data_IF_529890236981
#
_entry.id   IF_529890236981
#
_cell.length_a   1.000
_cell.length_b   1.000
_cell.length_c   1.000
_cell.angle_alpha   90.00
_cell.angle_beta   90.00
_cell.angle_gamma   90.00
#
_symmetry.space_group_name_H-M   'P 1'
#
loop_
_entity.id
_entity.type
_entity.pdbx_description
1 polymer ?
#
# COMPACT_ATOMS: atom_id res chain seq x y z
N UNK A 1 -4.27 -30.68 -8.43
CA UNK A 1 -3.35 -30.31 -7.65
C UNK A 1 -3.52 -28.73 -7.67
N UNK A 2 -3.75 -28.42 -6.80
CA UNK A 2 -4.26 -26.69 -6.46
C UNK A 2 -2.67 -25.93 -5.83
N UNK A 3 -1.94 -26.52 -6.21
CA UNK A 3 -0.37 -25.70 -6.03
C UNK A 3 -0.54 -24.57 -5.69
N UNK A 4 0.47 -23.40 -5.44
CA UNK A 4 0.56 -22.15 -5.43
C UNK A 4 0.42 -21.91 -6.69
N UNK A 5 0.82 -22.32 -7.94
CA UNK A 5 0.98 -21.89 -8.96
C UNK A 5 -0.10 -22.27 -9.83
N UNK A 6 -1.29 -22.99 -9.49
CA UNK A 6 -2.41 -22.46 -9.88
C UNK A 6 -3.22 -21.93 -9.53
N UNK A 7 -2.67 -20.92 -8.56
CA UNK A 7 -4.04 -19.71 -8.24
C UNK A 7 -3.79 -18.64 -9.05
N UNK A 8 -4.83 -17.77 -8.59
CA UNK A 8 -4.68 -16.25 -9.66
C UNK A 8 -3.93 -15.34 -8.84
N UNK A 9 -3.34 -14.27 -9.32
CA UNK A 9 -2.40 -13.41 -8.58
C UNK A 9 -2.93 -13.21 -7.35
N UNK A 10 -4.29 -12.64 -7.65
CA UNK A 10 -5.14 -12.31 -6.24
C UNK A 10 -4.92 -13.20 -5.05
N UNK A 11 -4.98 -14.35 -5.21
CA UNK A 11 -5.36 -15.62 -4.48
C UNK A 11 -3.97 -15.82 -4.09
N UNK A 12 -3.00 -15.73 -4.58
CA UNK A 12 -1.64 -15.98 -4.17
C UNK A 12 -1.28 -15.03 -3.20
N UNK A 13 -1.85 -13.76 -3.45
CA UNK A 13 -1.12 -12.72 -2.49
C UNK A 13 -2.09 -12.53 -1.19
N UNK A 14 -3.25 -13.03 -0.87
CA UNK A 14 -4.46 -13.38 -0.29
C UNK A 14 -3.70 -14.47 0.71
N UNK A 15 -3.38 -15.30 0.39
CA UNK A 15 -2.93 -16.69 0.39
C UNK A 15 -1.75 -16.03 1.39
N UNK A 16 -0.52 -15.56 0.66
CA UNK A 16 0.80 -14.68 1.78
C UNK A 16 -0.23 -13.84 2.78
N UNK A 17 -0.99 -13.60 2.47
CA UNK A 17 -1.53 -12.23 3.95
C UNK A 17 -1.87 -13.41 4.84
N UNK A 18 -3.06 -14.18 4.73
CA UNK A 18 -3.61 -15.28 5.80
C UNK A 18 -1.76 -15.99 6.29
N UNK A 19 -0.82 -16.29 5.90
CA UNK A 19 0.36 -16.80 6.58
C UNK A 19 0.59 -16.24 7.06
N UNK A 20 1.15 -14.37 7.12
CA UNK A 20 1.57 -13.26 7.66
C UNK A 20 0.96 -13.63 8.99
N UNK A 21 -0.81 -13.17 9.12
CA UNK A 21 -1.94 -13.51 9.97
C UNK A 21 -1.16 -14.21 10.59
N UNK A 22 -0.90 -15.73 10.48
CA UNK A 22 -0.85 -17.37 11.14
C UNK A 22 -0.40 -16.81 12.63
N UNK A 23 0.48 -15.87 12.19
CA UNK A 23 1.84 -16.06 13.25
C UNK A 23 1.21 -14.87 14.21
N UNK A 24 0.09 -13.80 14.55
CA UNK A 24 -0.79 -13.09 15.00
C UNK A 24 0.79 -11.87 15.20
N UNK A 25 0.84 -11.05 14.24
CA UNK A 25 1.84 -9.96 14.55
C UNK A 25 1.09 -9.03 15.26
N UNK A 26 1.78 -7.60 15.68
CA UNK A 26 1.00 -6.51 15.61
C UNK A 26 1.33 -5.74 14.22
N UNK A 27 2.24 -5.75 13.50
CA UNK A 27 2.43 -4.86 12.50
C UNK A 27 2.27 -5.47 11.29
N UNK A 28 1.87 -5.66 10.20
CA UNK A 28 1.50 -6.66 9.01
C UNK A 28 2.32 -5.20 7.94
N UNK A 29 3.35 -5.81 7.13
CA UNK A 29 3.97 -5.17 6.15
C UNK A 29 3.89 -5.88 4.92
N UNK A 30 3.52 -4.68 4.11
CA UNK A 30 3.68 -5.17 2.67
C UNK A 30 4.10 -4.70 1.99
N UNK A 31 4.54 -5.07 0.56
CA UNK A 31 5.55 -4.71 -0.35
C UNK A 31 4.96 -4.38 -1.37
N UNK A 32 4.43 -3.48 -2.12
CA UNK A 32 4.19 -3.45 -3.44
C UNK A 32 2.80 -4.35 -3.53
N UNK A 33 2.03 -4.44 -2.62
CA UNK A 33 0.72 -5.58 -2.85
C UNK A 33 0.52 -5.77 -4.26
N UNK A 34 -0.43 -4.84 -5.33
CA UNK A 34 -1.27 -5.10 -5.86
C UNK A 34 -0.42 -4.37 -7.15
N UNK A 35 1.02 -5.02 -7.54
CA UNK A 35 1.82 -4.59 -8.62
C UNK A 35 1.62 -5.03 -9.73
N UNK A 36 1.54 -6.52 -9.65
CA UNK A 36 0.91 -7.12 -10.64
C UNK A 36 -0.48 -7.89 -10.90
N UNK A 37 -1.48 -7.26 -9.76
CA UNK A 37 -2.68 -7.79 -10.01
C UNK A 37 -3.23 -6.81 -11.09
N UNK A 38 -4.31 -7.54 -11.76
CA UNK A 38 -5.42 -7.12 -12.20
C UNK A 38 -6.14 -5.92 -11.63
N UNK A 39 -7.41 -5.24 -12.15
CA UNK A 39 -8.14 -3.95 -11.34
C UNK A 39 -8.75 -5.06 -10.59
N UNK A 40 -9.48 -5.83 -10.76
CA UNK A 40 -10.40 -6.48 -10.06
C UNK A 40 -9.84 -7.07 -8.13
N UNK A 41 -8.91 -7.89 -8.73
CA UNK A 41 -7.68 -8.23 -7.66
C UNK A 41 -7.32 -7.21 -6.69
N UNK A 42 -6.81 -6.36 -7.43
CA UNK A 42 -5.94 -5.19 -6.54
C UNK A 42 -7.49 -4.33 -5.69
N UNK A 43 -8.56 -4.28 -6.16
CA UNK A 43 -9.79 -3.74 -5.38
C UNK A 43 -10.23 -4.94 -4.42
N UNK A 44 -10.00 -6.11 -4.69
CA UNK A 44 -10.11 -7.07 -3.72
C UNK A 44 -9.08 -7.25 -2.34
N UNK A 45 -7.87 -6.72 -2.51
CA UNK A 45 -7.02 -6.88 -1.44
C UNK A 45 -7.11 -5.53 -0.79
N UNK A 46 -6.90 -4.38 -1.76
CA UNK A 46 -7.66 -2.95 -0.88
C UNK A 46 -8.33 -3.32 0.31
N UNK A 47 -9.70 -4.34 -0.39
CA UNK A 47 -10.78 -4.24 0.54
C UNK A 47 -10.53 -4.79 1.85
N UNK A 48 -9.39 -6.02 1.47
CA UNK A 48 -9.12 -6.77 2.70
C UNK A 48 -7.71 -5.85 3.78
N UNK A 49 -7.00 -4.95 3.58
CA UNK A 49 -6.44 -4.13 3.88
C UNK A 49 -7.08 -3.01 4.93
N UNK A 50 -8.46 -2.98 4.04
CA UNK A 50 -9.24 -1.93 4.54
C UNK A 50 -9.87 -3.19 6.40
N UNK A 51 -10.28 -3.73 5.98
CA UNK A 51 -10.60 -4.81 7.21
C UNK A 51 -10.00 -5.08 8.18
N UNK A 52 -8.96 -5.50 7.68
CA UNK A 52 -7.62 -5.58 8.16
C UNK A 52 -6.88 -4.27 9.49
N UNK A 53 -6.83 -3.01 9.11
CA UNK A 53 -6.87 -2.10 9.46
C UNK A 53 -7.17 -2.01 10.80
N UNK A 54 -8.76 -2.19 11.13
CA UNK A 54 -9.32 -2.34 12.54
C UNK A 54 -8.88 -3.03 13.41
N UNK A 55 -7.95 -4.38 12.93
CA UNK A 55 -7.57 -5.14 13.90
C UNK A 55 -5.67 -5.34 14.02
N UNK A 56 -5.13 -4.57 12.67
CA UNK A 56 -3.91 -4.43 12.77
C UNK A 56 -3.29 -3.35 12.14
N UNK A 57 -1.60 -2.97 12.92
CA UNK A 57 -1.46 -1.82 11.88
C UNK A 57 -0.84 -2.62 10.63
N UNK A 58 -1.16 -1.32 9.51
CA UNK A 58 -0.44 -1.86 8.35
C UNK A 58 0.25 -0.94 7.60
N UNK A 59 1.29 -1.43 7.25
CA UNK A 59 2.19 -0.90 6.42
C UNK A 59 2.65 -1.30 5.37
N UNK A 60 2.43 -0.70 4.13
CA UNK A 60 2.32 -0.70 2.73
C UNK A 60 3.44 0.08 2.17
N UNK A 61 4.40 -0.55 1.48
CA UNK A 61 4.97 -0.12 0.66
C UNK A 61 4.79 -0.16 -0.84
N UNK A 62 4.70 0.96 -1.48
CA UNK A 62 3.72 1.33 -2.98
C UNK A 62 3.97 2.53 -3.70
N UNK A 63 4.51 2.55 -5.09
CA UNK A 63 4.69 3.81 -6.16
C UNK A 63 3.49 3.74 -6.54
N UNK A 64 1.89 3.37 -5.83
CA UNK A 64 0.80 3.60 -6.60
C UNK A 64 0.65 4.55 -5.56
N UNK A 65 0.26 5.79 -5.93
CA UNK A 65 0.03 7.00 -5.12
C UNK A 65 -1.63 6.74 -5.28
N UNK A 66 -2.40 6.51 -5.85
CA UNK A 66 -3.65 6.18 -5.77
C UNK A 66 -4.38 5.19 -4.94
N UNK A 67 -3.52 4.06 -4.67
CA UNK A 67 -3.87 3.18 -3.82
C UNK A 67 -3.30 4.15 -2.49
N UNK A 68 -2.48 4.66 -1.77
CA UNK A 68 -2.06 5.12 -0.65
C UNK A 68 -3.01 6.14 -0.59
N UNK A 69 -3.73 7.34 -1.06
CA UNK A 69 -4.75 8.09 -1.27
C UNK A 69 -6.14 7.22 -1.12
N UNK A 70 -6.43 6.00 -1.59
CA UNK A 70 -7.76 5.48 -0.95
C UNK A 70 -7.61 4.77 0.15
N UNK A 71 -6.55 4.27 0.36
CA UNK A 71 -6.38 3.40 1.67
C UNK A 71 -5.86 4.07 2.60
N UNK A 72 -4.98 4.82 2.70
CA UNK A 72 -3.75 4.69 3.99
C UNK A 72 -4.29 6.14 4.60
N UNK A 73 -4.74 6.07 6.20
CA UNK A 73 -4.52 7.09 7.27
C UNK A 73 -3.40 8.19 7.43
N UNK A 74 -2.30 7.35 6.90
CA UNK A 74 -0.90 8.53 6.98
C UNK A 74 -0.02 8.07 5.85
N UNK A 75 0.43 8.76 5.18
CA UNK A 75 1.51 8.57 4.23
C UNK A 75 2.64 9.39 4.77
N UNK A 76 3.78 8.61 3.85
CA UNK A 76 4.97 8.76 4.19
C UNK A 76 5.69 9.15 2.48
N UNK A 77 6.46 10.35 2.65
CA UNK A 77 6.87 10.08 0.88
C UNK A 77 8.58 10.07 1.22
N UNK A 78 9.34 9.17 0.52
CA UNK A 78 10.58 9.38 0.64
C UNK A 78 11.18 9.45 -0.90
N UNK A 79 12.20 9.86 -0.74
CA UNK A 79 12.68 10.30 -2.14
C UNK A 79 14.20 9.83 -2.23
N UNK A 80 15.02 9.38 -3.34
CA UNK A 80 16.61 8.53 -2.98
C UNK A 80 17.14 8.19 -1.22
N UNK A 81 15.93 7.75 -0.69
CA UNK A 81 16.32 6.51 0.88
C UNK A 81 15.36 7.70 1.46
N UNK A 82 15.66 9.01 1.30
CA UNK A 82 15.31 10.05 2.62
C UNK A 82 14.03 10.27 2.65
N UNK A 83 13.70 10.25 3.91
CA UNK A 83 12.56 10.71 4.29
C UNK A 83 11.65 12.45 4.10
N UNK A 84 10.95 12.62 2.87
CA UNK A 84 10.73 13.93 2.67
C UNK A 84 9.25 14.65 3.67
N UNK A 85 8.49 13.71 3.39
CA UNK A 85 7.31 14.50 4.18
C UNK A 85 6.25 13.27 4.63
N UNK A 86 5.94 13.42 5.93
CA UNK A 86 5.07 12.80 6.39
C UNK A 86 4.06 13.07 7.30
N UNK A 87 2.24 12.45 6.74
CA UNK A 87 1.80 13.24 7.79
C UNK A 87 -0.08 12.92 7.22
N UNK A 88 -0.80 12.97 7.50
CA UNK A 88 -2.55 12.64 7.13
C UNK A 88 -2.51 12.42 5.77
N UNK A 89 -3.28 11.87 5.15
CA UNK A 89 -3.00 11.28 3.32
C UNK A 89 -3.62 12.39 2.64
N UNK A 90 -4.64 12.81 3.53
CA UNK A 90 -5.55 13.93 2.95
C UNK A 90 -4.63 15.25 2.72
N UNK A 91 -4.18 15.59 3.58
CA UNK A 91 -3.04 16.60 3.43
C UNK A 91 -2.35 16.44 2.83
N UNK A 92 -1.51 15.62 2.87
CA UNK A 92 -0.14 15.26 1.99
C UNK A 92 -0.17 15.37 0.71
N UNK A 93 -1.48 14.82 0.36
CA UNK A 93 -1.99 15.24 -1.57
C UNK A 93 -2.84 16.29 -1.63
N UNK A 94 -3.31 16.70 -0.70
CA UNK A 94 -4.26 18.10 -0.93
C UNK A 94 -3.32 19.61 -0.95
N UNK A 95 -2.50 19.40 0.34
CA UNK A 95 -1.36 20.84 0.26
C UNK A 95 -0.19 19.90 1.38
N UNK A 96 0.85 19.72 -0.02
CA UNK A 96 2.08 19.15 0.94
C UNK A 96 2.94 20.41 1.25
N UNK A 97 3.61 19.99 2.33
CA UNK A 97 4.46 21.37 2.17
C UNK A 97 5.86 21.48 2.19
N UNK A 98 6.31 20.27 1.79
CA UNK A 98 7.42 19.89 0.90
C UNK A 98 7.59 20.25 -0.97
N UNK A 99 8.37 20.75 -1.31
CA UNK A 99 8.08 21.38 -2.83
C UNK A 99 8.31 19.73 -3.46
N UNK A 100 9.55 19.33 -3.06
CA UNK A 100 9.45 17.69 -3.59
C UNK A 100 8.38 16.98 -3.76
N UNK A 101 7.36 17.09 -2.55
CA UNK A 101 6.75 16.17 -2.58
C UNK A 101 5.20 16.69 -3.29
N UNK A 102 5.00 17.86 -3.13
CA UNK A 102 4.17 18.70 -4.09
C UNK A 102 4.25 18.43 -5.92
N UNK A 103 6.14 18.47 -6.71
CA UNK A 103 6.23 18.14 -7.64
C UNK A 103 5.63 16.56 -7.81
N UNK A 104 6.26 15.72 -7.41
CA UNK A 104 6.06 14.31 -6.87
C UNK A 104 4.74 14.20 -7.35
N UNK A 105 3.79 14.72 -6.79
CA UNK A 105 2.05 14.12 -6.79
C UNK A 105 1.63 14.97 -8.13
N UNK A 106 2.39 16.12 -8.06
CA UNK A 106 2.30 16.79 -9.26
C UNK A 106 2.28 16.40 -10.79
N UNK A 107 3.63 15.15 -10.74
CA UNK A 107 4.58 14.76 -11.69
C UNK A 107 5.23 16.37 -12.69
N UNK A 108 5.92 17.04 -11.86
CA UNK A 108 6.95 18.01 -12.21
C UNK A 108 8.24 17.92 -11.89
N UNK A 109 8.49 16.90 -11.67
CA UNK A 109 9.97 16.19 -11.32
C UNK A 109 10.57 15.99 -12.33
N UNK A 110 11.95 16.51 -12.10
CA UNK A 110 12.49 15.73 -13.53
C UNK A 110 12.96 16.33 -14.76
#
# INVERSE_FOLDING_TARGET
NKSALGLSGGQQQRLCIARALAVEPEVLLMDEPTSALDPISTSKIEELCMELKGKYTIVIVTHNMQQALRIADTTAFFLLGDMVEVGATDQLFSMPRDKRTEDYITGRFG
#
